data_IF_822793397949
#
_entry.id   IF_822793397949
#
_cell.length_a   1.000
_cell.length_b   1.000
_cell.length_c   1.000
_cell.angle_alpha   90.00
_cell.angle_beta   90.00
_cell.angle_gamma   90.00
#
_symmetry.space_group_name_H-M   'P 1'
#
loop_
_entity.id
_entity.type
_entity.pdbx_description
1 polymer ?
#
# COMPACT_ATOMS: atom_id res chain seq x y z
N UNK A 1 -4.98 -18.99 -9.49
CA UNK A 1 -6.25 -18.23 -10.35
C UNK A 1 -5.54 -17.13 -10.71
N UNK A 2 -5.47 -16.67 -12.24
CA UNK A 2 -4.79 -15.79 -12.49
C UNK A 2 -4.88 -13.87 -11.87
N UNK A 3 -4.23 -12.82 -11.72
CA UNK A 3 -4.74 -11.81 -10.63
C UNK A 3 -5.60 -10.83 -12.03
N UNK A 4 -5.49 -11.14 -13.36
CA UNK A 4 -5.79 -9.94 -14.60
C UNK A 4 -7.81 -11.32 -14.49
N UNK A 5 -7.92 -12.22 -13.80
CA UNK A 5 -9.18 -12.99 -13.98
C UNK A 5 -10.33 -11.99 -12.84
N UNK A 6 -9.22 -11.80 -12.03
CA UNK A 6 -10.03 -11.49 -10.68
C UNK A 6 -10.22 -10.17 -11.06
N UNK A 7 -9.46 -9.27 -11.66
CA UNK A 7 -9.45 -7.61 -12.26
C UNK A 7 -10.61 -7.26 -13.34
N UNK A 8 -11.15 -8.33 -14.11
CA UNK A 8 -11.77 -8.47 -15.26
C UNK A 8 -13.56 -8.88 -14.37
N UNK A 9 -13.36 -9.59 -13.35
CA UNK A 9 -15.15 -10.01 -12.36
C UNK A 9 -15.53 -8.47 -11.57
N UNK A 10 -13.99 -7.89 -11.03
CA UNK A 10 -14.31 -6.37 -10.11
C UNK A 10 -14.82 -5.55 -11.81
N UNK A 11 -14.31 -5.49 -12.60
CA UNK A 11 -14.58 -4.63 -13.40
C UNK A 11 -16.04 -4.81 -14.23
N UNK A 12 -16.41 -5.87 -14.19
CA UNK A 12 -17.58 -6.95 -15.26
C UNK A 12 -18.88 -6.15 -13.83
N UNK A 13 -18.66 -6.22 -12.43
CA UNK A 13 -19.06 -5.93 -11.50
C UNK A 13 -19.48 -4.53 -10.94
N UNK A 14 -18.56 -3.60 -11.62
CA UNK A 14 -18.67 -2.11 -11.66
C UNK A 14 -19.32 -1.69 -12.87
N UNK A 15 -19.01 -1.97 -13.98
CA UNK A 15 -20.02 -1.82 -15.49
C UNK A 15 -21.72 -2.34 -14.96
N UNK A 16 -21.58 -3.25 -14.50
CA UNK A 16 -22.97 -3.85 -14.52
C UNK A 16 -23.94 -2.90 -13.09
N UNK A 17 -23.21 -2.17 -12.33
CA UNK A 17 -23.37 -1.59 -11.21
C UNK A 17 -23.47 -0.02 -11.22
N UNK A 18 -22.69 0.70 -12.66
CA UNK A 18 -22.05 1.76 -12.53
C UNK A 18 -22.63 2.73 -11.80
N UNK A 19 -23.72 3.12 -11.15
CA UNK A 19 -24.71 4.27 -10.70
C UNK A 19 -24.89 3.54 -9.08
N UNK A 20 -24.00 2.60 -8.77
CA UNK A 20 -23.86 2.03 -7.19
C UNK A 20 -22.72 2.22 -6.52
N UNK A 21 -22.67 2.59 -5.08
CA UNK A 21 -21.35 2.87 -4.12
C UNK A 21 -21.14 1.63 -4.20
N UNK A 22 -19.70 0.95 -4.94
CA UNK A 22 -19.13 -0.50 -4.56
C UNK A 22 -17.69 -0.31 -3.27
N UNK A 23 -17.72 -1.37 -2.41
CA UNK A 23 -16.97 -1.64 -1.23
C UNK A 23 -16.50 -2.77 -1.92
N UNK A 24 -15.37 -2.58 -1.86
CA UNK A 24 -14.37 -3.98 -1.76
C UNK A 24 -13.47 -4.30 -0.63
N UNK A 25 -13.54 -5.44 -0.12
CA UNK A 25 -13.08 -6.10 1.46
C UNK A 25 -11.80 -6.28 1.38
N UNK A 26 -10.92 -6.69 2.19
CA UNK A 26 -9.67 -7.02 2.20
C UNK A 26 -8.33 -6.65 1.28
N UNK A 27 -8.51 -5.47 1.37
CA UNK A 27 -7.21 -4.50 0.17
C UNK A 27 -5.97 -4.75 1.02
N UNK A 28 -4.84 -5.84 -0.18
CA UNK A 28 -3.06 -5.77 0.68
C UNK A 28 -2.59 -4.86 1.36
N UNK A 29 -2.67 -3.81 0.96
CA UNK A 29 -1.58 -2.72 0.98
C UNK A 29 -2.09 -1.93 -0.33
N UNK A 30 -0.81 -1.06 -0.44
CA UNK A 30 -0.49 0.47 -1.43
C UNK A 30 -0.84 0.03 -2.58
N UNK A 31 -0.41 -1.04 -3.17
CA UNK A 31 -0.22 -0.96 -4.71
C UNK A 31 -1.46 -1.81 -5.23
N UNK A 32 -2.08 -2.35 -4.54
CA UNK A 32 -3.66 -3.07 -4.41
C UNK A 32 -4.47 -1.79 -4.33
N UNK A 33 -4.24 -0.96 -3.28
CA UNK A 33 -5.50 0.90 -3.66
C UNK A 33 -5.25 0.89 -4.69
N UNK A 34 -3.96 1.26 -5.33
CA UNK A 34 -4.24 1.68 -6.79
C UNK A 34 -4.97 0.89 -7.85
N UNK A 35 -4.69 -0.54 -7.46
CA UNK A 35 -5.58 -1.14 -8.23
C UNK A 35 -7.09 -0.98 -8.27
N UNK A 36 -7.58 -0.80 -6.62
CA UNK A 36 -8.94 -0.42 -6.87
C UNK A 36 -9.10 0.59 -7.27
N UNK A 37 -8.66 1.82 -6.87
CA UNK A 37 -8.91 3.30 -7.43
C UNK A 37 -9.30 3.12 -8.85
N UNK A 38 -8.48 2.49 -9.66
CA UNK A 38 -8.39 2.67 -11.00
C UNK A 38 -9.81 1.44 -11.47
N UNK A 39 -9.82 0.87 -10.58
CA UNK A 39 -11.34 -0.02 -11.09
C UNK A 39 -12.73 0.95 -10.93
N UNK A 40 -12.65 2.14 -10.12
CA UNK A 40 -13.80 2.98 -10.08
C UNK A 40 -14.13 2.07 -8.38
N UNK A 41 -13.69 1.47 -7.70
CA UNK A 41 -14.37 1.10 -6.50
C UNK A 41 -14.02 2.38 -5.68
N UNK A 42 -15.02 2.62 -4.82
CA UNK A 42 -15.49 4.19 -3.97
C UNK A 42 -14.81 3.82 -2.53
N UNK A 43 -14.65 2.45 -2.01
CA UNK A 43 -14.29 2.53 -1.03
C UNK A 43 -14.00 1.22 -0.76
N UNK A 44 -12.98 0.86 0.59
CA UNK A 44 -12.39 -0.20 0.43
C UNK A 44 -11.60 -0.57 2.47
N UNK A 45 -12.17 -1.72 2.61
CA UNK A 45 -11.26 -2.21 4.02
C UNK A 45 -10.18 -2.75 4.46
N UNK A 46 -9.00 -2.92 5.22
CA UNK A 46 -7.95 -3.22 5.19
C UNK A 46 -7.38 -4.14 6.36
N UNK A 47 -7.25 -5.23 6.94
CA UNK A 47 -6.90 -5.70 8.04
C UNK A 47 -5.33 -5.60 7.92
N UNK A 48 -4.89 -5.34 6.63
CA UNK A 48 -3.07 -5.56 6.56
C UNK A 48 -1.94 -4.87 6.76
N UNK A 49 -2.03 -3.50 7.08
CA UNK A 49 -1.61 -2.74 8.09
C UNK A 49 -1.20 -2.96 9.35
N UNK A 50 -2.11 -3.86 9.90
CA UNK A 50 -1.77 -4.56 11.56
C UNK A 50 -1.44 -5.80 10.90
N UNK A 51 -1.79 -6.34 10.11
CA UNK A 51 -1.54 -8.06 10.08
C UNK A 51 0.12 -8.25 9.45
N UNK A 52 0.70 -7.41 9.05
CA UNK A 52 1.71 -7.12 8.84
C UNK A 52 3.36 -6.80 10.08
N UNK A 53 2.52 -5.39 10.38
CA UNK A 53 2.99 -5.18 11.61
C UNK A 53 3.42 -6.26 13.11
N UNK A 54 2.46 -7.07 13.23
CA UNK A 54 2.70 -8.24 14.02
C UNK A 54 3.67 -9.39 13.27
N UNK A 55 3.84 -9.09 12.10
CA UNK A 55 5.37 -9.88 11.59
C UNK A 55 6.34 -9.71 11.56
N UNK A 56 6.51 -8.13 12.07
CA UNK A 56 7.80 -7.48 11.56
C UNK A 56 7.71 -6.81 10.49
N UNK A 57 6.87 -6.63 9.83
CA UNK A 57 6.98 -6.12 8.23
C UNK A 57 6.67 -4.68 8.75
N UNK A 58 6.99 -3.95 7.89
CA UNK A 58 6.50 -2.52 7.48
C UNK A 58 6.45 -1.96 5.92
N UNK A 59 5.45 -1.58 5.53
CA UNK A 59 5.29 -0.72 4.35
C UNK A 59 5.93 0.39 3.93
N UNK A 60 6.71 0.50 3.02
CA UNK A 60 7.24 1.74 2.51
C UNK A 60 6.62 2.31 1.43
N UNK A 61 5.81 3.47 1.59
CA UNK A 61 5.80 4.19 0.17
C UNK A 61 6.05 3.82 -0.88
N UNK A 62 5.75 3.56 -2.22
CA UNK A 62 5.88 3.25 -3.58
C UNK A 62 6.53 1.99 -3.92
N UNK A 63 7.31 1.38 -2.39
CA UNK A 63 8.13 0.66 -2.92
C UNK A 63 7.49 -0.83 -2.22
N UNK A 64 6.39 -0.76 -1.45
CA UNK A 64 5.76 -2.08 -0.54
C UNK A 64 6.19 -2.78 0.27
N UNK A 65 6.51 -4.39 0.60
CA UNK A 65 6.73 -4.64 1.90
C UNK A 65 8.35 -4.69 2.82
N UNK A 66 8.69 -4.60 3.66
CA UNK A 66 10.04 -4.98 3.91
C UNK A 66 10.28 -5.61 5.78
N UNK A 67 10.45 -6.47 5.61
CA UNK A 67 10.95 -6.89 7.11
C UNK A 67 11.95 -6.06 7.68
N UNK A 68 11.51 -5.79 9.35
CA UNK A 68 12.33 -4.55 9.50
C UNK A 68 12.88 -5.89 11.25
N UNK A 69 11.95 -6.13 11.57
CA UNK A 69 11.82 -7.14 13.06
C UNK A 69 11.92 -8.50 12.61
N UNK A 70 12.75 -9.66 12.95
CA UNK A 70 12.96 -10.86 12.75
C UNK A 70 11.85 -11.44 14.09
N UNK A 71 10.60 -11.67 13.67
CA UNK A 71 9.18 -12.32 14.39
C UNK A 71 9.08 -13.58 13.50
N UNK A 72 9.56 -14.72 13.92
CA UNK A 72 9.40 -15.92 13.70
C UNK A 72 10.31 -16.42 12.04
N UNK A 73 9.67 -17.22 11.41
CA UNK A 73 9.58 -17.66 10.32
C UNK A 73 9.67 -16.70 9.17
N UNK A 74 9.13 -15.68 8.85
CA UNK A 74 8.73 -14.56 7.80
C UNK A 74 9.76 -14.05 7.32
N UNK A 75 9.89 -14.60 5.59
CA UNK A 75 10.82 -14.18 5.00
C UNK A 75 10.24 -12.67 4.13
N UNK A 76 11.60 -12.02 3.71
CA UNK A 76 10.86 -10.89 2.71
C UNK A 76 12.31 -9.71 2.66
N UNK A 77 12.43 -9.10 2.04
CA UNK A 77 13.47 -7.87 1.45
C UNK A 77 13.54 -7.20 2.78
N UNK A 78 15.07 -7.00 3.17
CA UNK A 78 15.16 -5.96 4.36
C UNK A 78 14.93 -4.72 3.63
N UNK A 79 15.15 -3.95 4.87
CA UNK A 79 15.27 -2.16 4.47
C UNK A 79 16.43 -2.04 3.64
N UNK A 80 17.01 -1.61 2.91
CA UNK A 80 17.57 -1.15 2.36
C UNK A 80 18.76 -0.17 2.77
N UNK A 81 19.77 0.62 3.22
CA UNK A 81 20.52 1.60 3.10
C UNK A 81 19.67 2.85 2.61
N UNK A 82 19.26 2.63 1.50
CA UNK A 82 18.71 4.16 0.71
C UNK A 82 17.37 4.21 1.70
N UNK A 83 16.48 3.10 2.00
CA UNK A 83 15.10 2.98 2.01
C UNK A 83 15.10 2.93 4.22
N UNK A 84 16.22 3.09 4.44
CA UNK A 84 16.74 3.92 5.66
C UNK A 84 16.56 5.35 6.18
N UNK A 85 16.99 6.01 4.82
CA UNK A 85 17.07 7.47 4.82
C UNK A 85 15.38 7.56 4.51
N UNK A 86 14.63 7.05 3.75
CA UNK A 86 13.38 7.66 3.46
C UNK A 86 12.50 6.93 4.93
N UNK A 87 12.67 6.53 5.42
CA UNK A 87 12.26 6.64 6.66
C UNK A 87 12.40 7.22 8.05
N UNK A 88 13.93 7.43 7.99
CA UNK A 88 14.43 8.50 8.69
C UNK A 88 13.85 10.18 8.66
N UNK A 89 13.48 10.24 7.47
CA UNK A 89 11.83 11.57 6.87
C UNK A 89 10.79 11.08 6.91
N UNK A 90 10.53 10.26 7.94
CA UNK A 90 9.01 9.58 8.00
C UNK A 90 8.39 10.24 8.66
N UNK A 91 7.09 11.32 8.92
CA UNK A 91 6.43 12.02 9.69
C UNK A 91 5.48 11.14 10.04
N UNK A 92 5.43 9.90 10.61
CA UNK A 92 4.19 9.20 11.12
C UNK A 92 4.51 9.32 12.80
N UNK A 93 3.55 9.19 13.47
CA UNK A 93 3.78 9.04 15.25
C UNK A 93 4.62 8.72 15.66
N UNK A 94 5.01 7.40 15.37
CA UNK A 94 5.70 6.09 15.50
C UNK A 94 6.86 6.56 15.31
N UNK A 95 7.53 6.78 14.24
CA UNK A 95 9.15 7.27 13.43
C UNK A 95 9.29 8.56 14.37
N UNK A 96 8.87 9.57 14.29
CA UNK A 96 8.55 10.83 15.12
C UNK A 96 9.51 10.57 16.87
N UNK A 97 8.69 9.87 17.34
CA UNK A 97 8.64 9.46 18.35
C UNK A 97 9.88 8.38 19.00
N UNK A 98 9.71 7.22 18.15
CA UNK A 98 10.55 6.05 18.29
C UNK A 98 11.66 6.23 17.19
N UNK A 99 11.95 6.32 16.64
CA UNK A 99 12.63 6.49 15.32
C UNK A 99 12.79 4.64 14.75
N UNK A 100 13.75 4.14 14.23
CA UNK A 100 13.81 3.06 13.55
C UNK A 100 14.23 2.10 14.95
N UNK A 101 14.47 2.40 15.83
CA UNK A 101 14.58 1.60 16.81
C UNK A 101 13.21 1.31 17.43
N UNK A 102 11.98 2.15 17.71
CA UNK A 102 10.65 1.47 17.76
C UNK A 102 10.05 0.74 16.27
N UNK A 103 10.58 0.78 15.49
CA UNK A 103 10.18 -0.21 14.08
C UNK A 103 10.72 -1.59 14.39
N UNK A 104 12.16 -1.65 14.58
CA UNK A 104 12.62 -2.37 14.81
C UNK A 104 12.84 -3.73 16.59
N UNK A 105 11.43 -2.84 17.29
CA UNK A 105 11.90 -3.33 18.65
C UNK A 105 10.62 -4.67 18.62
N UNK A 106 10.71 -5.36 19.80
CA UNK A 106 9.73 -6.49 19.77
C UNK A 106 8.88 -6.14 20.78
N UNK A 107 7.98 -7.43 20.20
CA UNK A 107 6.79 -7.32 21.30
C UNK A 107 5.87 -6.38 21.33
N UNK A 108 4.58 -6.06 22.37
CA UNK A 108 3.70 -4.62 21.81
C UNK A 108 4.31 -3.09 21.25
N UNK A 109 5.51 -3.19 21.71
CA UNK A 109 5.83 -1.92 21.48
C UNK A 109 6.33 -1.51 20.08
N UNK A 110 6.89 -3.01 19.51
CA UNK A 110 7.43 -2.87 18.21
C UNK A 110 6.23 -2.88 17.02
N UNK A 111 5.37 -4.10 17.94
CA UNK A 111 3.76 -3.71 17.30
C UNK A 111 2.97 -2.63 16.79
N UNK A 112 3.24 -1.88 17.90
CA UNK A 112 2.63 -0.86 17.63
C UNK A 112 3.48 0.26 16.74
N UNK A 113 4.66 0.62 17.15
CA UNK A 113 5.22 1.19 16.44
C UNK A 113 4.94 1.11 14.60
N UNK A 114 5.19 -0.40 14.01
CA UNK A 114 4.65 -0.67 12.54
C UNK A 114 3.78 -0.60 12.31
N UNK A 115 2.25 -0.77 13.39
CA UNK A 115 1.09 -0.50 13.07
C UNK A 115 0.75 0.46 12.65
N UNK A 116 1.44 1.75 13.79
CA UNK A 116 0.74 3.18 13.32
C UNK A 116 2.04 3.19 12.22
N UNK A 117 2.96 2.80 12.28
CA UNK A 117 3.78 3.19 10.72
C UNK A 117 2.97 2.95 9.51
N UNK A 118 2.80 1.46 9.65
CA UNK A 118 2.06 1.25 8.05
C UNK A 118 0.40 1.72 8.20
N UNK A 119 -0.22 2.34 9.22
CA UNK A 119 -1.38 2.89 8.86
C UNK A 119 -1.41 4.09 7.99
N UNK A 120 -0.09 4.99 8.87
CA UNK A 120 0.19 5.98 7.66
C UNK A 120 0.52 6.59 6.81
N UNK A 121 1.53 5.22 6.59
CA UNK A 121 1.73 5.25 4.68
C UNK A 121 0.32 4.49 4.06
N UNK A 122 -0.38 3.92 4.48
CA UNK A 122 -1.65 3.51 3.50
C UNK A 122 -2.51 4.73 3.86
N UNK A 123 -2.70 6.01 4.67
CA UNK A 123 -3.52 7.05 4.55
C UNK A 123 -2.79 8.01 3.71
N UNK A 124 -1.38 8.20 3.71
CA UNK A 124 -0.82 9.09 2.87
C UNK A 124 -1.01 8.55 1.44
N UNK A 125 -0.63 7.12 0.91
CA UNK A 125 -0.80 6.37 -0.05
C UNK A 125 -2.50 6.94 -0.98
N UNK A 126 -3.59 7.01 -0.22
CA UNK A 126 -4.94 7.45 -0.12
C UNK A 126 -5.05 8.64 -0.88
N UNK A 127 -4.45 9.58 0.37
CA UNK A 127 -4.55 10.99 -0.32
C UNK A 127 -3.90 11.46 -1.57
N UNK A 128 -2.44 10.56 -1.65
CA UNK A 128 -1.82 10.91 -2.98
C UNK A 128 -2.96 10.70 -4.45
N UNK A 129 -3.81 9.04 -4.35
CA UNK A 129 -4.29 8.71 -5.02
C UNK A 129 -5.54 9.80 -5.13
N UNK A 130 -6.07 9.95 -4.29
CA UNK A 130 -7.23 11.35 -4.44
C UNK A 130 -7.24 11.95 -4.93
N UNK A 131 -5.70 12.84 -4.79
CA UNK A 131 -5.41 14.20 -5.45
C UNK A 131 -4.90 14.02 -6.65
N UNK A 132 -4.04 12.99 -7.15
CA UNK A 132 -3.62 12.70 -8.53
C UNK A 132 -4.56 12.07 -9.40
N UNK A 133 -5.95 11.36 -8.99
CA UNK A 133 -7.44 11.16 -9.33
C UNK A 133 -8.22 12.74 -10.09
N UNK A 134 -8.32 13.39 -8.50
CA UNK A 134 -9.06 14.16 -8.84
C UNK A 134 -8.51 15.37 -9.70
N UNK A 135 -7.36 15.37 -10.15
CA UNK A 135 -6.33 16.38 -10.63
C UNK A 135 -5.96 15.72 -12.14
N UNK A 136 -6.59 14.63 -12.43
CA UNK A 136 -6.50 13.97 -13.45
C UNK A 136 -4.36 13.90 -13.83
N UNK A 137 -3.74 14.00 -13.09
CA UNK A 137 -2.67 14.10 -12.70
C UNK A 137 -1.83 12.10 -12.79
N UNK A 138 -2.77 11.53 -12.36
CA UNK A 138 -2.71 10.31 -12.09
C UNK A 138 -1.21 9.62 -12.78
N UNK A 139 -1.65 9.22 -14.09
CA UNK A 139 -1.11 8.89 -15.31
C UNK A 139 0.95 9.02 -15.27
N UNK A 140 0.67 10.53 -15.53
CA UNK A 140 1.84 11.17 -15.39
C UNK A 140 2.51 10.50 -13.82
N UNK A 141 1.81 10.71 -12.63
CA UNK A 141 2.76 10.74 -11.37
C UNK A 141 2.82 9.44 -10.86
N UNK A 142 2.23 8.37 -11.24
CA UNK A 142 2.29 7.01 -10.68
C UNK A 142 3.62 6.33 -10.90
N UNK A 143 4.26 6.44 -12.15
CA UNK A 143 5.53 5.78 -12.76
C UNK A 143 6.78 6.28 -11.99
N UNK A 144 7.14 7.25 -11.61
CA UNK A 144 7.71 7.99 -10.36
C UNK A 144 7.46 7.37 -8.83
N UNK A 145 6.22 7.92 -8.37
CA UNK A 145 5.89 6.69 -7.51
C UNK A 145 5.59 5.43 -7.08
N UNK A 146 5.44 4.67 -8.12
CA UNK A 146 5.13 3.11 -8.13
C UNK A 146 6.78 2.96 -8.48
N UNK A 147 7.60 2.91 -7.58
CA UNK A 147 9.33 2.68 -8.33
C UNK A 147 9.32 1.19 -8.11
N UNK A 148 8.80 0.09 -7.40
CA UNK A 148 9.18 -1.00 -6.98
C UNK A 148 8.13 -2.17 -6.13
N UNK A 149 7.01 -2.08 -6.52
CA UNK A 149 5.67 -3.12 -6.92
C UNK A 149 5.48 -4.20 -7.46
N UNK A 150 5.71 -5.30 -7.10
CA UNK A 150 5.74 -6.62 -8.35
C UNK A 150 3.79 -6.70 -8.60
N UNK A 151 3.29 -5.51 -8.20
CA UNK A 151 1.80 -5.05 -9.25
C UNK A 151 2.06 -3.90 -10.14
N UNK A 152 2.83 -3.49 -10.55
CA UNK A 152 2.84 -2.61 -11.34
C UNK A 152 2.84 -2.81 -12.82
N UNK A 153 2.69 -4.26 -13.04
CA UNK A 153 2.35 -4.49 -14.44
C UNK A 153 0.99 -4.37 -15.13
N UNK A 154 0.29 -4.80 -13.63
CA UNK A 154 -1.40 -4.48 -13.45
C UNK A 154 -1.57 -3.16 -13.45
N UNK A 155 -1.18 -2.48 -12.69
CA UNK A 155 -1.52 -0.91 -12.84
C UNK A 155 -1.04 -0.54 -14.21
N UNK A 156 0.37 -0.76 -14.85
CA UNK A 156 0.55 -0.24 -16.27
C UNK A 156 -0.81 -0.65 -17.28
N UNK A 157 -0.93 -1.88 -16.96
CA UNK A 157 -2.03 -2.64 -17.94
C UNK A 157 -3.49 -1.52 -17.90
N UNK A 158 -3.95 -1.34 -16.95
CA UNK A 158 -5.08 -0.34 -15.96
C UNK A 158 -5.31 0.74 -16.48
N UNK A 159 -4.17 1.60 -16.67
CA UNK A 159 -3.84 2.60 -17.01
C UNK A 159 -3.81 3.02 -18.74
N UNK A 160 -3.29 2.15 -19.71
CA UNK A 160 -3.31 2.08 -20.40
C UNK A 160 -4.85 1.32 -21.28
N UNK A 161 -5.56 1.01 -20.77
CA UNK A 161 -6.51 -0.10 -20.94
C UNK A 161 -7.64 1.37 -20.88
N UNK A 162 -7.71 2.70 -20.03
CA UNK A 162 -8.14 3.55 -19.99
C UNK A 162 -8.16 4.86 -20.96
N UNK A 163 -7.01 4.39 -22.04
CA UNK A 163 -6.38 5.52 -22.99
C UNK A 163 -7.88 5.37 -24.53
#
# INVERSE_FOLDING_TARGET
>A
MKPEKILKQVQHVRDAFHDKHMHVFGVGGTATLHIAALLGVDTVDSAGWRNRAARGIIILPGSGERVIAELGNWRGRRVSEEEQQTLLGCECPACREHGMEGLEANKSFGFYNRATHNLWVLLKEKEWLDTNLANDTYVENYKDHLHNTIYKPLIDKLVLDDE
#
